data_IF_569441604061
#
_entry.id   IF_569441604061
#
_cell.length_a   1.000
_cell.length_b   1.000
_cell.length_c   1.000
_cell.angle_alpha   90.00
_cell.angle_beta   90.00
_cell.angle_gamma   90.00
#
_symmetry.space_group_name_H-M   'P 1'
#
loop_
_entity.id
_entity.type
_entity.pdbx_description
1 polymer ?
#
# COMPACT_ATOMS: atom_id res chain seq x y z
N UNK A 1 26.50 -11.25 10.88
CA UNK A 1 25.36 -10.54 11.52
C UNK A 1 23.62 -10.82 10.74
N UNK A 2 23.30 -11.20 11.34
CA UNK A 2 21.62 -11.38 11.05
C UNK A 2 21.06 -10.02 9.95
N UNK A 3 20.64 -10.47 9.32
CA UNK A 3 19.60 -9.35 8.57
C UNK A 3 18.49 -8.85 9.19
N UNK A 4 17.77 -7.82 9.51
CA UNK A 4 16.54 -7.54 10.40
C UNK A 4 15.52 -7.97 9.40
N UNK A 5 14.23 -8.57 9.71
CA UNK A 5 13.16 -8.20 8.99
C UNK A 5 11.92 -6.99 9.87
N UNK A 6 11.59 -6.88 8.91
CA UNK A 6 10.41 -6.01 9.23
C UNK A 6 8.93 -6.37 9.13
N UNK A 7 8.30 -6.96 9.50
CA UNK A 7 7.25 -7.72 8.97
C UNK A 7 5.85 -6.10 9.26
N UNK A 8 5.17 -6.40 7.90
CA UNK A 8 4.33 -5.16 7.62
C UNK A 8 2.60 -6.41 7.81
N UNK A 9 1.78 -6.01 8.17
CA UNK A 9 0.44 -6.26 7.48
C UNK A 9 -0.89 -5.47 8.48
N UNK A 10 -1.63 -6.47 8.41
CA UNK A 10 -3.21 -5.92 9.16
C UNK A 10 -4.37 -6.82 9.62
N UNK A 11 -4.66 -6.98 11.12
CA UNK A 11 -5.47 -7.90 11.49
C UNK A 11 -6.90 -8.23 10.68
N UNK A 12 -7.56 -6.83 9.97
CA UNK A 12 -8.33 -6.77 9.48
C UNK A 12 -8.46 -8.07 8.27
N UNK A 13 -9.62 -8.39 7.80
CA UNK A 13 -9.47 -9.06 6.53
C UNK A 13 -9.83 -8.32 5.44
N UNK A 14 -9.58 -8.56 3.91
CA UNK A 14 -9.62 -7.71 3.12
C UNK A 14 -8.69 -6.63 2.68
N UNK A 15 -8.80 -6.13 1.62
CA UNK A 15 -7.99 -5.20 1.46
C UNK A 15 -8.05 -3.62 1.85
N UNK A 16 -7.58 -2.57 1.74
CA UNK A 16 -7.81 -0.92 1.55
C UNK A 16 -7.36 -0.79 3.43
N UNK A 17 -6.34 -1.45 4.08
CA UNK A 17 -6.34 -0.81 5.52
C UNK A 17 -4.95 -0.07 5.16
N UNK A 18 -4.16 -0.26 4.27
CA UNK A 18 -2.97 0.84 3.81
C UNK A 18 -2.00 -0.07 4.25
N UNK A 19 -1.32 -1.53 3.93
CA UNK A 19 -0.54 -1.82 4.43
C UNK A 19 0.64 -2.06 3.26
N UNK A 20 0.01 -1.55 2.04
CA UNK A 20 1.13 -1.28 0.70
C UNK A 20 2.18 -0.08 1.12
N UNK A 21 0.84 1.47 1.07
CA UNK A 21 1.40 2.08 1.36
C UNK A 21 2.23 2.44 2.38
N UNK A 22 2.36 1.76 3.61
CA UNK A 22 3.21 1.80 4.87
C UNK A 22 4.37 1.08 4.22
N UNK A 23 4.06 0.03 3.09
CA UNK A 23 5.65 -0.66 3.18
C UNK A 23 6.12 0.28 1.71
N UNK A 24 5.84 1.12 1.18
CA UNK A 24 6.59 1.61 0.40
C UNK A 24 6.86 3.03 1.34
N UNK A 25 6.48 3.57 2.26
CA UNK A 25 6.80 4.44 3.34
C UNK A 25 8.08 3.64 4.08
N UNK A 26 8.13 2.53 4.81
CA UNK A 26 8.97 2.33 5.27
C UNK A 26 10.46 1.89 4.24
N UNK A 27 9.69 1.40 3.21
CA UNK A 27 11.14 0.94 2.10
C UNK A 27 11.91 2.57 1.90
N UNK A 28 11.15 3.50 1.85
CA UNK A 28 11.77 4.83 1.73
C UNK A 28 12.53 5.27 2.90
N UNK A 29 11.85 5.42 3.93
CA UNK A 29 12.52 5.73 5.21
C UNK A 29 14.07 4.86 5.23
N UNK A 30 13.93 3.61 5.24
CA UNK A 30 15.32 2.94 5.48
C UNK A 30 16.38 3.40 3.95
N UNK A 31 15.66 3.52 3.09
CA UNK A 31 16.70 3.95 1.79
C UNK A 31 17.28 5.34 2.43
N UNK A 32 16.49 6.38 2.59
CA UNK A 32 17.15 7.68 3.83
C UNK A 32 18.19 7.45 4.31
N UNK A 33 17.74 6.11 5.23
CA UNK A 33 18.97 5.86 6.56
C UNK A 33 20.15 5.08 5.55
N UNK A 34 20.19 4.76 4.40
CA UNK A 34 21.61 4.47 3.81
C UNK A 34 21.20 2.80 3.43
N UNK A 35 20.12 2.51 3.61
CA UNK A 35 20.02 0.75 4.03
C UNK A 35 19.65 0.65 2.82
N UNK A 36 20.42 -0.52 2.12
CA UNK A 36 19.84 -1.81 1.03
C UNK A 36 18.42 -2.63 1.13
N UNK A 37 16.90 -2.16 1.23
CA UNK A 37 16.02 -2.37 1.74
C UNK A 37 15.40 -3.13 0.24
N UNK A 38 15.28 -4.61 0.62
CA UNK A 38 14.08 -5.52 -0.10
C UNK A 38 12.93 -5.34 0.87
N UNK A 39 11.61 -6.01 -0.48
CA UNK A 39 10.37 -6.05 0.29
C UNK A 39 10.17 -7.13 -0.82
N UNK A 40 9.76 -8.13 -0.24
CA UNK A 40 9.27 -9.43 -0.34
C UNK A 40 7.49 -9.17 0.45
N UNK A 41 6.32 -10.17 -0.47
CA UNK A 41 5.51 -9.95 -0.79
C UNK A 41 4.67 -11.74 -1.11
N UNK A 42 3.55 -11.97 -0.56
CA UNK A 42 3.15 -13.31 -1.40
C UNK A 42 2.94 -13.51 -2.34
N UNK A 43 3.31 -14.47 -3.30
CA UNK A 43 3.29 -14.46 -5.03
C UNK A 43 3.17 -16.43 -4.75
N UNK A 44 2.96 -16.53 -5.98
CA UNK A 44 2.89 -18.02 -6.91
C UNK A 44 4.54 -18.46 -6.62
N UNK A 45 4.46 -19.64 -6.31
CA UNK A 45 5.87 -20.71 -6.84
C UNK A 45 7.06 -20.34 -6.00
N UNK A 46 8.31 -20.61 -6.59
CA UNK A 46 9.60 -20.15 -6.17
C UNK A 46 9.92 -18.74 -5.96
N UNK A 47 11.10 -18.44 -4.85
CA UNK A 47 11.07 -17.02 -5.16
C UNK A 47 11.45 -16.22 -6.43
N UNK A 48 10.86 -15.09 -6.89
CA UNK A 48 11.31 -14.48 -8.22
C UNK A 48 11.50 -12.87 -7.72
N UNK A 49 12.20 -12.21 -8.31
CA UNK A 49 12.47 -10.76 -8.37
C UNK A 49 11.37 -10.50 -9.11
N UNK A 50 10.85 -9.28 -8.62
CA UNK A 50 9.98 -8.26 -10.00
C UNK A 50 10.50 -7.55 -10.84
N UNK A 51 10.84 -7.84 -12.44
CA UNK A 51 11.10 -6.90 -13.39
C UNK A 51 10.27 -5.49 -13.84
N UNK A 52 10.69 -4.39 -14.55
CA UNK A 52 9.99 -3.43 -14.62
C UNK A 52 9.09 -3.89 -15.97
N UNK A 53 9.42 -5.04 -16.37
CA UNK A 53 8.86 -5.58 -17.52
C UNK A 53 7.79 -6.95 -17.04
N UNK A 54 7.61 -7.10 -16.18
CA UNK A 54 6.77 -7.93 -15.40
C UNK A 54 5.01 -7.27 -15.69
N UNK A 55 4.13 -8.51 -15.73
CA UNK A 55 2.84 -7.26 -15.74
C UNK A 55 1.90 -7.43 -14.60
N UNK A 56 0.64 -7.16 -14.11
CA UNK A 56 -0.25 -7.30 -12.89
C UNK A 56 -0.68 -8.19 -13.14
N UNK A 57 -0.65 -8.76 -14.17
CA UNK A 57 -2.16 -10.56 -14.31
C UNK A 57 -0.69 -11.41 -13.57
N UNK A 58 0.59 -11.24 -13.62
CA UNK A 58 1.92 -12.66 -13.82
C UNK A 58 2.27 -12.17 -12.67
N UNK A 59 2.68 -10.94 -11.62
CA UNK A 59 2.57 -11.12 -10.07
C UNK A 59 1.58 -9.93 -9.06
N UNK A 60 1.06 -9.69 -9.76
CA UNK A 60 0.05 -8.77 -8.91
C UNK A 60 0.16 -7.54 -9.29
N UNK A 61 -0.45 -6.13 -8.81
CA UNK A 61 -0.85 -5.16 -9.02
C UNK A 61 -0.13 -4.43 -7.52
N UNK A 62 -0.18 -5.11 -6.94
CA UNK A 62 0.55 -4.27 -5.32
C UNK A 62 1.87 -4.96 -5.40
N UNK A 63 2.85 -5.97 -6.04
CA UNK A 63 4.48 -6.04 -5.70
C UNK A 63 4.40 -5.72 -7.16
N UNK A 64 4.16 -5.11 -8.03
CA UNK A 64 4.72 -4.07 -9.60
C UNK A 64 4.61 -2.72 -8.69
N UNK A 65 3.26 -2.40 -7.77
CA UNK A 65 3.48 -0.64 -7.31
C UNK A 65 4.85 -0.93 -6.56
N UNK A 66 4.81 -1.59 -5.16
CA UNK A 66 5.94 -1.59 -4.34
C UNK A 66 7.36 -1.85 -5.10
N UNK A 67 7.45 -2.50 -6.18
CA UNK A 67 8.96 -2.71 -7.18
C UNK A 67 9.49 -1.40 -7.96
N UNK A 68 8.40 -0.67 -8.07
CA UNK A 68 8.62 0.93 -8.68
C UNK A 68 9.58 1.72 -6.91
N UNK A 69 9.57 1.45 -5.86
CA UNK A 69 10.04 2.36 -5.30
C UNK A 69 11.65 1.23 -4.42
N UNK A 70 11.31 0.27 -4.23
CA UNK A 70 12.44 -1.08 -3.98
C UNK A 70 12.37 -2.56 -4.34
N UNK A 71 13.53 -2.69 -4.41
CA UNK A 71 13.46 -4.26 -5.29
C UNK A 71 12.84 -5.29 -4.06
N UNK A 72 11.50 -5.90 -5.11
CA UNK A 72 10.45 -6.63 -4.67
C UNK A 72 10.51 -8.03 -5.24
N UNK A 73 10.07 -8.82 -4.10
CA UNK A 73 10.13 -10.34 -4.67
C UNK A 73 9.04 -10.94 -3.94
N UNK A 74 8.96 -11.91 -4.98
CA UNK A 74 7.47 -12.44 -4.91
C UNK A 74 7.51 -13.89 -4.23
N UNK A 75 6.94 -15.11 -3.26
CA UNK A 75 7.50 -15.77 -3.18
C UNK A 75 5.96 -16.54 -2.36
N UNK A 76 5.83 -17.79 -2.78
CA UNK A 76 4.64 -18.77 -1.86
C UNK A 76 5.03 -18.77 -0.34
N UNK A 77 6.69 -19.27 -0.22
CA UNK A 77 7.02 -19.06 0.85
C UNK A 77 7.45 -17.87 1.38
N UNK A 78 7.57 -16.97 2.39
CA UNK A 78 7.88 -15.63 2.84
C UNK A 78 9.09 -15.78 3.46
N UNK A 79 9.93 -16.80 3.86
CA UNK A 79 11.09 -16.95 4.47
C UNK A 79 12.17 -17.60 3.26
N UNK A 80 11.66 -18.31 2.56
CA UNK A 80 12.66 -18.19 1.62
C UNK A 80 12.60 -17.45 0.32
N UNK A 81 11.50 -16.35 0.43
CA UNK A 81 11.44 -14.72 -0.27
C UNK A 81 12.76 -14.08 0.72
N UNK A 82 12.52 -14.03 1.54
CA UNK A 82 13.35 -13.42 2.22
C UNK A 82 14.76 -13.71 2.33
N UNK A 83 14.88 -15.30 2.12
CA UNK A 83 16.52 -15.48 2.07
C UNK A 83 16.83 -14.70 0.64
N UNK A 84 16.42 -15.29 -0.46
CA UNK A 84 16.77 -14.49 -1.60
C UNK A 84 16.95 -13.50 -1.88
N UNK A 85 15.73 -12.72 -0.78
CA UNK A 85 16.15 -11.04 -0.95
C UNK A 85 17.74 -10.55 -0.23
N UNK A 86 18.13 -11.64 0.54
CA UNK A 86 19.06 -11.45 1.54
C UNK A 86 20.28 -12.24 0.36
N UNK A 87 20.43 -13.15 0.30
CA UNK A 87 21.61 -13.75 -0.76
C UNK A 87 21.81 -12.97 -2.00
N UNK A 88 20.53 -12.19 -2.58
CA UNK A 88 20.78 -10.76 -3.25
C UNK A 88 21.10 -9.52 -2.81
N UNK A 89 21.76 -9.38 -1.65
CA UNK A 89 22.31 -8.30 -0.88
C UNK A 89 21.48 -7.00 -0.04
N UNK A 90 20.07 -7.59 0.10
CA UNK A 90 19.35 -7.26 1.09
C UNK A 90 20.50 -6.82 2.56
N UNK A 91 20.27 -5.01 3.07
CA UNK A 91 20.82 -5.26 4.23
C UNK A 91 19.59 -5.66 5.66
N UNK A 92 18.22 -5.32 4.83
CA UNK A 92 16.66 -4.95 5.66
C UNK A 92 15.72 -5.97 4.87
N UNK A 93 14.87 -6.83 4.98
CA UNK A 93 13.95 -7.04 4.38
C UNK A 93 12.60 -6.65 4.97
N UNK A 94 12.22 -6.12 4.13
CA UNK A 94 10.71 -6.19 4.31
C UNK A 94 9.32 -6.89 4.32
N UNK A 95 8.78 -7.69 4.87
CA UNK A 95 7.80 -8.54 4.74
C UNK A 95 5.70 -7.71 4.71
N UNK A 96 5.41 -7.77 3.15
CA UNK A 96 4.34 -7.23 3.13
C UNK A 96 3.33 -8.72 3.13
N UNK A 97 2.57 -8.37 4.03
CA UNK A 97 1.47 -9.35 4.53
C UNK A 97 2.22 -9.76 5.69
N UNK A 98 3.51 -10.39 6.29
CA UNK A 98 3.95 -10.21 7.43
C UNK A 98 3.58 -10.77 8.65
N UNK A 99 2.08 -10.31 8.82
CA UNK A 99 1.47 -10.27 10.17
C UNK A 99 -0.11 -10.13 10.01
N UNK A 100 -1.30 -11.04 10.63
CA UNK A 100 -0.58 -11.64 11.51
C UNK A 100 -0.23 -13.17 10.99
N UNK A 101 0.60 -14.25 11.93
CA UNK A 101 0.43 -15.24 11.70
C UNK A 101 1.42 -15.71 10.53
N UNK A 102 2.90 -14.70 10.66
CA UNK A 102 3.74 -15.31 9.72
C UNK A 102 4.59 -16.26 10.10
N UNK A 103 4.92 -17.14 9.26
CA UNK A 103 6.07 -18.30 9.55
C UNK A 103 7.60 -17.85 9.77
N UNK A 104 7.42 -16.40 9.10
CA UNK A 104 9.06 -15.67 9.32
C UNK A 104 9.16 -14.68 10.77
N UNK A 105 10.40 -14.97 11.63
CA UNK A 105 10.29 -14.25 12.63
C UNK A 105 10.23 -12.76 12.10
N UNK A 106 9.81 -11.91 12.57
CA UNK A 106 10.38 -10.69 12.56
C UNK A 106 10.92 -9.91 13.82
N UNK A 107 11.75 -9.12 13.39
CA UNK A 107 12.87 -8.15 14.35
C UNK A 107 11.93 -7.07 14.95
N UNK A 108 10.96 -6.71 14.00
CA UNK A 108 10.09 -5.44 14.02
C UNK A 108 8.56 -5.62 13.60
N UNK A 109 7.51 -6.02 14.39
CA UNK A 109 6.41 -6.08 13.92
C UNK A 109 5.53 -4.69 13.78
N UNK A 110 5.03 -3.96 12.30
CA UNK A 110 3.94 -3.00 12.23
C UNK A 110 2.58 -3.76 11.62
N UNK A 111 1.47 -3.18 12.37
CA UNK A 111 0.43 -3.65 11.73
C UNK A 111 0.02 -1.94 11.61
N UNK A 112 -1.15 -2.39 10.71
CA UNK A 112 -1.23 -1.34 9.89
C UNK A 112 -3.08 -1.33 10.04
N UNK A 113 -3.98 -0.58 10.18
CA UNK A 113 -5.41 -0.81 10.40
C UNK A 113 -6.24 1.02 10.03
N UNK A 114 -7.32 0.99 9.22
CA UNK A 114 -7.97 1.79 9.12
C UNK A 114 -8.35 2.48 10.16
N UNK A 115 -8.30 3.54 10.65
CA UNK A 115 -8.93 4.26 11.87
C UNK A 115 -10.33 4.33 11.72
N UNK A 116 -10.95 4.67 10.17
CA UNK A 116 -12.27 4.64 10.02
C UNK A 116 -12.87 3.12 10.30
N UNK A 117 -12.25 1.98 9.76
CA UNK A 117 -12.74 0.70 10.24
C UNK A 117 -12.63 0.17 11.56
N UNK A 118 -11.73 1.13 12.23
CA UNK A 118 -11.46 0.05 13.76
C UNK A 118 -11.37 -1.77 13.03
N UNK A 119 -11.41 -2.09 14.92
CA UNK A 119 -11.25 -3.76 14.87
C UNK A 119 -12.50 -3.89 14.95
N UNK A 120 -13.82 -3.21 14.73
CA UNK A 120 -14.68 -3.55 14.75
C UNK A 120 -14.93 -4.22 15.96
N UNK A 121 -15.74 -5.62 15.95
CA UNK A 121 -15.90 -6.06 17.48
C UNK A 121 -15.08 -6.65 18.31
N UNK A 122 -13.77 -6.61 17.75
CA UNK A 122 -12.51 -7.06 18.44
C UNK A 122 -12.22 -8.78 18.22
N UNK A 123 -13.16 -9.28 17.50
CA UNK A 123 -13.00 -11.22 17.14
C UNK A 123 -12.71 -11.52 15.71
N UNK A 124 -11.91 -12.79 15.74
CA UNK A 124 -11.99 -13.67 14.62
C UNK A 124 -12.89 -13.63 13.70
N UNK A 125 -13.01 -14.06 12.79
CA UNK A 125 -13.35 -14.39 11.17
C UNK A 125 -13.93 -15.94 12.33
N UNK A 126 -15.22 -16.39 12.23
CA UNK A 126 -16.41 -15.87 11.70
C UNK A 126 -17.31 -14.90 12.91
N UNK A 127 -16.72 -14.70 13.92
CA UNK A 127 -17.69 -13.92 14.70
C UNK A 127 -17.38 -12.26 15.09
N UNK A 128 -15.90 -12.05 13.98
CA UNK A 128 -15.72 -10.69 13.89
C UNK A 128 -14.90 -10.57 11.94
N UNK A 129 -14.19 -9.59 12.36
CA UNK A 129 -13.85 -8.69 10.94
C UNK A 129 -12.52 -9.57 10.82
N UNK A 130 -11.60 -9.66 11.89
CA UNK A 130 -10.88 -9.76 12.15
C UNK A 130 -9.79 -11.67 11.40
N UNK A 131 -8.65 -11.26 11.36
CA UNK A 131 -7.64 -12.67 11.15
C UNK A 131 -7.73 -13.34 12.09
N UNK A 132 -6.93 -12.96 13.20
CA UNK A 132 -7.15 -13.53 14.76
C UNK A 132 -7.70 -12.11 15.56
N UNK A 133 -7.85 -12.62 16.93
CA UNK A 133 -8.44 -11.75 18.17
C UNK A 133 -7.24 -10.76 18.25
N UNK A 134 -7.93 -9.37 18.38
CA UNK A 134 -7.45 -8.13 18.26
C UNK A 134 -5.92 -7.94 19.49
N UNK A 135 -6.49 -8.48 21.02
CA UNK A 135 -5.03 -8.41 22.06
C UNK A 135 -4.74 -9.83 21.11
N UNK A 136 -4.40 -10.56 20.91
CA UNK A 136 -3.76 -11.70 20.54
C UNK A 136 -2.86 -10.94 18.86
N UNK A 137 -3.34 -10.15 18.06
CA UNK A 137 -2.86 -9.69 16.98
C UNK A 137 -2.00 -8.24 17.47
N UNK A 138 -2.20 -7.93 18.25
CA UNK A 138 -1.32 -6.34 19.19
C UNK A 138 -0.39 -7.14 19.96
N UNK A 139 -0.54 -8.16 20.42
CA UNK A 139 0.72 -8.54 21.52
C UNK A 139 1.91 -9.34 19.77
N UNK A 140 1.57 -9.82 19.06
CA UNK A 140 2.80 -9.64 17.44
C UNK A 140 3.35 -8.45 17.36
N UNK A 141 2.58 -7.17 17.70
CA UNK A 141 3.11 -6.15 17.16
C UNK A 141 4.41 -5.47 17.70
N UNK A 142 5.30 -4.68 17.84
CA UNK A 142 5.88 -3.29 17.86
C UNK A 142 5.24 -2.20 18.00
N UNK A 143 4.31 -2.00 16.76
CA UNK A 143 3.89 -0.95 16.69
C UNK A 143 2.56 -0.99 15.66
N UNK A 144 1.46 0.10 16.05
CA UNK A 144 0.39 0.14 15.37
C UNK A 144 0.59 1.22 14.76
N UNK A 145 0.21 1.32 13.21
CA UNK A 145 0.05 2.37 12.43
C UNK A 145 -1.50 2.65 12.43
N UNK A 146 -2.10 3.55 12.13
CA UNK A 146 -3.63 4.16 12.40
C UNK A 146 -3.69 4.69 11.43
N UNK A 147 -4.54 4.21 9.91
CA UNK A 147 -4.78 5.16 8.51
C UNK A 147 -5.56 5.77 8.58
N UNK A 148 -6.00 7.16 8.62
CA UNK A 148 -7.58 8.22 8.47
C UNK A 148 -7.54 9.24 8.77
N UNK A 149 -8.24 10.08 8.91
CA UNK A 149 -8.71 11.27 9.66
C UNK A 149 -8.41 11.24 10.94
N UNK A 150 -8.27 12.68 11.57
CA UNK A 150 -7.89 12.88 12.60
C UNK A 150 -8.92 12.50 13.65
N UNK A 151 -10.53 12.66 13.63
CA UNK A 151 -11.65 12.31 14.04
C UNK A 151 -11.64 11.16 14.06
N UNK A 152 -10.96 10.31 13.51
CA UNK A 152 -11.43 8.77 13.67
C UNK A 152 -10.32 8.05 14.20
N UNK A 153 -9.15 8.81 15.17
CA UNK A 153 -7.70 8.49 15.51
C UNK A 153 -8.39 8.00 16.98
N UNK A 154 -9.46 8.51 17.50
CA UNK A 154 -10.01 8.55 19.22
C UNK A 154 -9.66 7.04 19.89
N UNK A 155 -10.55 5.98 18.98
CA UNK A 155 -10.88 4.50 19.55
C UNK A 155 -9.55 4.14 19.41
N UNK A 156 -8.30 4.60 18.87
CA UNK A 156 -6.88 3.89 19.64
C UNK A 156 -6.17 4.49 20.17
N UNK A 157 -6.20 5.65 21.38
CA UNK A 157 -5.86 6.13 21.94
C UNK A 157 -5.04 5.31 23.71
N UNK A 158 -5.68 4.45 23.39
CA UNK A 158 -5.67 3.34 24.96
C UNK A 158 -5.39 2.02 24.44
N UNK A 159 -4.77 1.91 23.51
CA UNK A 159 -4.20 0.57 23.13
C UNK A 159 -2.41 0.16 23.60
N UNK A 160 -2.34 -0.89 24.18
CA UNK A 160 -1.01 -1.42 24.83
C UNK A 160 0.19 -1.65 24.25
N UNK A 161 0.37 -0.55 23.01
CA UNK A 161 1.39 -0.96 21.79
C UNK A 161 1.80 0.27 21.45
N UNK A 162 2.91 1.15 21.06
CA UNK A 162 3.16 2.50 20.51
C UNK A 162 2.11 2.36 19.27
N UNK A 163 1.54 3.81 19.08
CA UNK A 163 0.53 4.26 17.54
C UNK A 163 0.95 5.67 17.01
N UNK A 164 1.09 5.12 16.14
CA UNK A 164 1.63 6.35 14.67
C UNK A 164 0.09 6.56 14.60
N UNK A 165 -0.46 7.72 14.36
CA UNK A 165 -1.12 8.47 13.37
C UNK A 165 -1.05 8.43 12.29
N UNK A 166 -1.68 8.47 11.38
CA UNK A 166 -0.84 8.35 9.65
C UNK A 166 -2.47 8.70 8.42
N UNK A 167 -2.20 9.20 7.52
CA UNK A 167 -2.95 9.66 6.49
C UNK A 167 -2.23 9.61 5.27
N UNK A 168 -3.08 9.11 4.12
CA UNK A 168 -3.12 9.41 2.88
C UNK A 168 -2.75 10.36 1.89
N UNK A 169 -1.82 11.05 1.69
CA UNK A 169 -1.55 12.54 0.98
C UNK A 169 -1.40 12.32 -0.43
N UNK A 170 -1.76 13.15 -1.41
CA UNK A 170 -1.56 13.26 -2.62
C UNK A 170 -0.14 13.79 -2.40
N UNK A 171 0.38 12.88 -3.71
CA UNK A 171 2.06 14.12 -4.07
C UNK A 171 1.76 15.06 -4.64
N UNK A 172 2.61 15.75 -4.16
CA UNK A 172 2.79 17.46 -4.98
C UNK A 172 3.97 16.99 -5.98
N UNK A 173 3.54 16.82 -7.24
CA UNK A 173 4.49 16.27 -8.31
C UNK A 173 4.39 17.56 -9.22
N UNK A 174 3.92 18.79 -8.85
CA UNK A 174 3.98 20.30 -9.94
C UNK A 174 3.43 19.94 -10.63
N UNK A 175 2.38 19.20 -10.59
CA UNK A 175 0.67 19.23 -11.55
C UNK A 175 -0.16 20.47 -10.74
N UNK A 176 0.03 21.51 -11.47
CA UNK A 176 -1.57 22.31 -11.41
C UNK A 176 -3.04 21.63 -11.51
N UNK A 177 -3.74 20.91 -10.71
CA UNK A 177 -5.10 20.35 -10.51
C UNK A 177 -5.85 21.60 -10.66
N UNK A 178 -5.87 22.93 -10.47
CA UNK A 178 -6.91 23.96 -10.26
C UNK A 178 -7.61 24.59 -11.68
N UNK A 179 -8.99 24.07 -11.92
CA UNK A 179 -9.30 23.92 -13.23
C UNK A 179 -9.54 22.98 -14.15
N UNK A 180 -8.46 21.60 -13.79
CA UNK A 180 -8.11 20.94 -14.75
C UNK A 180 -9.24 20.18 -14.89
N UNK A 181 -9.71 19.62 -15.96
CA UNK A 181 -11.34 19.09 -16.12
C UNK A 181 -10.82 17.58 -16.45
N UNK A 182 -11.48 16.43 -15.63
CA UNK A 182 -10.96 15.41 -15.87
C UNK A 182 -12.03 14.13 -15.58
N UNK A 183 -11.74 12.94 -16.76
CA UNK A 183 -12.39 12.05 -16.40
C UNK A 183 -11.47 11.06 -15.25
N UNK A 184 -12.07 10.70 -14.28
CA UNK A 184 -12.00 10.11 -13.65
C UNK A 184 -11.93 7.98 -13.11
N UNK A 185 -10.83 7.77 -13.13
CA UNK A 185 -11.57 6.23 -12.60
C UNK A 185 -10.32 5.29 -11.87
N UNK A 186 -11.52 4.33 -11.27
CA UNK A 186 -10.95 4.02 -9.89
C UNK A 186 -11.34 2.32 -9.85
N UNK A 187 -10.50 1.59 -9.71
CA UNK A 187 -10.58 0.25 -9.15
C UNK A 187 -10.11 -0.24 -8.16
N UNK A 188 -10.31 0.20 -7.14
CA UNK A 188 -10.17 0.09 -5.61
C UNK A 188 -11.53 0.18 -4.61
N UNK A 189 -10.73 -0.39 -3.79
CA UNK A 189 -12.19 -0.63 -2.34
C UNK A 189 -12.63 0.53 -2.57
N UNK A 190 -12.59 1.92 -2.23
CA UNK A 190 -13.52 3.05 -1.98
C UNK A 190 -13.13 4.06 -3.18
N UNK A 191 -13.60 3.60 -4.25
CA UNK A 191 -13.20 5.00 -5.55
C UNK A 191 -13.45 6.46 -4.95
N UNK A 192 -14.73 6.58 -4.89
CA UNK A 192 -15.33 7.65 -4.19
C UNK A 192 -14.30 8.89 -3.56
N UNK A 193 -13.22 7.45 -2.23
CA UNK A 193 -12.20 8.27 -1.87
C UNK A 193 -11.16 9.27 -2.83
N UNK A 194 -10.86 8.76 -4.40
CA UNK A 194 -10.57 9.36 -5.00
C UNK A 194 -11.02 10.32 -5.75
N UNK A 195 -12.12 10.03 -6.00
CA UNK A 195 -13.06 11.24 -6.77
C UNK A 195 -12.72 12.49 -5.86
N UNK A 196 -13.06 12.34 -4.71
CA UNK A 196 -12.73 13.06 -3.77
C UNK A 196 -11.76 14.06 -3.22
N UNK A 197 -10.29 13.25 -3.54
CA UNK A 197 -8.93 13.68 -3.82
C UNK A 197 -8.71 14.69 -4.47
N UNK A 198 -9.61 14.20 -6.00
CA UNK A 198 -9.78 15.18 -7.11
C UNK A 198 -10.07 16.37 -7.17
N UNK A 199 -11.05 16.39 -6.21
CA UNK A 199 -11.68 17.05 -6.21
C UNK A 199 -11.17 18.42 -4.98
N UNK A 200 -10.44 17.98 -3.75
CA UNK A 200 -9.59 18.84 -2.79
C UNK A 200 -8.24 19.29 -3.21
N UNK A 201 -8.07 18.79 -4.27
CA UNK A 201 -6.97 19.18 -5.56
C UNK A 201 -7.12 20.47 -6.34
N UNK A 202 -8.57 20.79 -6.19
CA UNK A 202 -8.94 21.68 -7.66
C UNK A 202 -9.13 21.32 -8.58
N UNK A 203 -9.59 19.97 -9.08
CA UNK A 203 -9.68 19.66 -10.33
C UNK A 203 -11.22 19.48 -10.86
N UNK A 204 -12.05 19.96 -11.86
CA UNK A 204 -13.17 19.64 -12.59
C UNK A 204 -13.91 18.31 -12.93
N UNK A 205 -13.87 17.44 -12.05
CA UNK A 205 -14.05 15.95 -12.66
C UNK A 205 -15.24 16.21 -12.96
N UNK A 206 -15.56 15.59 -14.12
CA UNK A 206 -16.40 16.03 -15.65
C UNK A 206 -17.42 14.70 -15.64
N UNK A 207 -16.03 13.77 -15.40
CA UNK A 207 -16.56 12.46 -15.46
C UNK A 207 -16.11 11.66 -14.51
N UNK A 208 -16.70 10.39 -14.11
CA UNK A 208 -16.11 9.18 -13.20
C UNK A 208 -17.00 7.64 -13.71
N UNK A 209 -15.78 6.74 -13.25
CA UNK A 209 -15.90 5.45 -13.68
C UNK A 209 -15.73 4.99 -12.14
N UNK A 210 -16.69 4.48 -11.16
CA UNK A 210 -15.85 3.12 -10.18
C UNK A 210 -15.94 1.50 -11.12
N UNK A 211 -14.75 1.03 -10.94
CA UNK A 211 -14.53 0.03 -11.33
C UNK A 211 -14.81 -0.93 -9.81
N UNK A 212 -14.58 -2.57 -10.42
CA UNK A 212 -14.94 -3.54 -9.29
C UNK A 212 -13.13 -3.31 -8.69
N UNK A 213 -12.54 -3.54 -7.41
CA UNK A 213 -11.55 -4.11 -6.96
C UNK A 213 -10.90 -4.99 -7.22
N UNK A 214 -9.52 -4.61 -8.15
CA UNK A 214 -8.85 -5.85 -9.35
C UNK A 214 -9.24 -5.87 -10.75
N UNK A 215 -10.49 -5.19 -11.01
CA UNK A 215 -11.01 -5.38 -12.27
C UNK A 215 -10.56 -5.27 -12.88
N UNK A 216 -10.37 -6.42 -14.30
CA UNK A 216 -9.27 -5.91 -15.79
C UNK A 216 -9.83 -4.95 -16.10
N UNK A 217 -8.40 -4.65 -16.64
CA UNK A 217 -8.27 -3.22 -17.85
C UNK A 217 -8.18 -3.44 -19.29
N UNK A 218 -9.35 -4.67 -19.60
CA UNK A 218 -9.74 -4.55 -21.17
C UNK A 218 -9.43 -3.49 -21.83
N UNK A 219 -8.81 -4.08 -23.27
CA UNK A 219 -8.92 -2.97 -24.20
C UNK A 219 -10.19 -2.23 -24.73
N UNK A 220 -11.21 -3.49 -24.76
CA UNK A 220 -12.63 -2.93 -24.81
C UNK A 220 -12.75 -1.43 -23.81
N UNK A 221 -12.84 -1.80 -22.24
CA UNK A 221 -12.99 -1.10 -21.13
C UNK A 221 -11.98 0.15 -21.73
N UNK A 222 -10.67 0.40 -21.87
CA UNK A 222 -10.05 1.24 -22.04
C UNK A 222 -10.26 2.36 -23.07
N UNK A 223 -10.94 1.63 -24.13
CA UNK A 223 -11.03 2.76 -25.38
C UNK A 223 -12.05 3.25 -24.85
N UNK A 224 -13.37 2.90 -24.11
CA UNK A 224 -14.81 3.38 -24.12
C UNK A 224 -14.68 4.72 -22.99
N UNK A 225 -13.46 3.82 -22.01
CA UNK A 225 -13.17 5.69 -21.19
C UNK A 225 -12.71 6.50 -21.94
N UNK A 226 -11.37 6.52 -22.62
CA UNK A 226 -10.66 7.22 -23.47
C UNK A 226 -11.64 8.00 -24.72
N UNK A 227 -12.72 7.27 -24.95
CA UNK A 227 -13.85 8.30 -25.82
C UNK A 227 -14.88 9.03 -25.10
N UNK A 228 -15.05 8.64 -23.62
CA UNK A 228 -16.32 9.28 -23.21
C UNK A 228 -15.39 10.64 -22.20
N UNK A 229 -14.18 10.25 -21.99
CA UNK A 229 -13.08 11.45 -21.73
C UNK A 229 -12.74 12.27 -22.80
N UNK A 230 -12.88 11.68 -24.11
CA UNK A 230 -12.48 12.46 -25.06
C UNK A 230 -13.94 13.52 -25.17
N UNK A 231 -15.43 13.00 -25.51
CA UNK A 231 -16.52 13.32 -25.50
C UNK A 231 -16.70 14.59 -25.06
N UNK A 232 -15.80 14.45 -23.05
CA UNK A 232 -15.74 15.45 -22.40
C UNK A 232 -14.57 16.71 -22.37
N UNK A 233 -13.90 16.74 -23.32
CA UNK A 233 -12.93 17.41 -23.01
C UNK A 233 -11.90 17.37 -22.35
N UNK A 234 -11.85 16.11 -21.11
CA UNK A 234 -11.40 15.84 -19.98
C UNK A 234 -9.62 15.07 -20.20
N UNK A 235 -9.23 14.97 -19.29
CA UNK A 235 -7.83 14.35 -19.31
C UNK A 235 -8.21 12.88 -18.58
N UNK A 236 -8.11 11.53 -18.53
CA UNK A 236 -8.20 10.59 -18.16
C UNK A 236 -6.98 10.84 -16.90
N UNK A 237 -7.57 10.18 -15.59
CA UNK A 237 -6.89 10.13 -14.46
C UNK A 237 -7.07 9.11 -13.56
N UNK A 238 -6.34 8.39 -12.79
CA UNK A 238 -6.22 7.34 -12.15
C UNK A 238 -5.56 7.08 -10.81
N UNK A 239 -5.71 6.20 -10.43
CA UNK A 239 -4.93 5.51 -8.59
C UNK A 239 -3.60 5.46 -9.36
N UNK A 240 -2.21 5.05 -8.69
CA UNK A 240 -1.22 4.41 -8.70
C UNK A 240 -1.16 2.82 -9.19
N UNK A 241 -2.24 1.95 -7.93
CA UNK A 241 -2.57 1.29 -8.50
C UNK A 241 -3.42 0.30 -9.44
N UNK A 242 -4.64 1.38 -10.28
CA UNK A 242 -4.76 0.84 -11.29
C UNK A 242 -3.78 1.67 -12.73
N UNK A 243 -2.78 2.75 -12.26
CA UNK A 243 -1.90 2.73 -13.20
C UNK A 243 -0.69 1.81 -13.59
N UNK A 244 -0.13 0.65 -12.46
CA UNK A 244 0.45 -0.58 -12.77
C UNK A 244 -0.29 -1.41 -13.79
N UNK A 245 -1.38 -1.66 -13.77
CA UNK A 245 -2.11 -2.41 -14.73
C UNK A 245 -2.76 -2.01 -16.07
N UNK A 246 -2.31 -0.74 -16.34
CA UNK A 246 -2.83 -0.10 -17.62
C UNK A 246 -1.31 -0.55 -18.73
N UNK A 247 -1.88 -1.03 -19.81
CA UNK A 247 -1.45 -1.22 -21.23
C UNK A 247 -0.30 0.10 -20.98
N UNK A 248 0.96 -0.26 -21.59
CA UNK A 248 2.14 0.65 -21.98
C UNK A 248 1.47 1.76 -22.84
N UNK A 249 0.79 1.72 -23.48
CA UNK A 249 0.77 2.06 -24.47
C UNK A 249 -0.46 3.08 -24.89
N UNK A 250 -1.42 3.01 -23.03
CA UNK A 250 -1.95 3.80 -22.73
C UNK A 250 -1.34 4.88 -21.36
N UNK A 251 -0.60 4.37 -20.76
CA UNK A 251 -0.04 4.56 -19.73
C UNK A 251 0.58 6.53 -19.82
N UNK A 252 1.38 6.80 -20.92
CA UNK A 252 1.44 8.12 -21.54
C UNK A 252 0.44 9.33 -21.43
N UNK A 253 -0.71 8.69 -21.93
CA UNK A 253 -2.43 9.53 -21.56
C UNK A 253 -2.91 9.45 -20.45
N UNK A 254 -2.87 8.88 -19.50
CA UNK A 254 -3.21 8.45 -18.38
C UNK A 254 -2.81 9.66 -16.85
N UNK A 255 -3.15 10.56 -16.76
CA UNK A 255 -2.42 11.07 -14.90
C UNK A 255 -2.95 9.94 -14.05
N UNK A 256 -1.46 10.20 -13.56
CA UNK A 256 -1.69 9.37 -12.53
C UNK A 256 -1.46 10.50 -10.47
N UNK A 257 -2.43 9.98 -10.18
CA UNK A 257 -2.20 10.67 -8.51
C UNK A 257 -1.66 10.14 -7.38
N UNK A 258 -0.33 9.98 -7.39
CA UNK A 258 0.43 9.50 -6.18
C UNK A 258 0.12 9.52 -4.93
N UNK A 259 0.08 9.12 -4.44
CA UNK A 259 -0.20 9.27 -2.48
C UNK A 259 0.76 8.71 -1.86
N UNK A 260 0.71 9.13 -1.01
CA UNK A 260 1.97 9.12 0.31
C UNK A 260 1.26 8.83 1.51
N UNK A 261 2.07 7.80 2.57
CA UNK A 261 1.77 7.92 3.58
C UNK A 261 2.64 8.85 4.99
N UNK A 262 1.45 9.87 5.21
CA UNK A 262 2.02 10.97 6.61
C UNK A 262 1.92 10.48 7.57
N UNK A 263 3.11 10.11 8.49
CA UNK A 263 2.85 9.93 10.13
C UNK A 263 2.95 11.65 10.21
N UNK A 264 1.87 11.45 11.47
CA UNK A 264 2.04 12.73 12.27
C UNK A 264 3.10 13.10 13.23
N UNK A 265 3.55 11.99 13.44
CA UNK A 265 5.22 11.39 14.17
C UNK A 265 6.32 10.71 13.83
N UNK A 266 6.98 10.31 13.30
CA UNK A 266 8.10 9.65 12.85
C UNK A 266 8.99 8.87 13.83
N UNK A 267 8.72 9.87 14.73
CA UNK A 267 9.95 9.59 15.95
C UNK A 267 9.72 8.29 16.72
N UNK A 268 8.38 7.86 17.14
CA UNK A 268 8.46 6.46 17.31
C UNK A 268 9.09 5.19 17.14
N UNK A 269 8.89 5.36 15.69
CA UNK A 269 9.02 4.59 14.26
C UNK A 269 10.60 4.38 13.74
N UNK A 270 11.21 5.80 13.73
CA UNK A 270 12.75 5.61 13.57
C UNK A 270 13.39 5.18 14.36
N UNK A 271 13.29 5.34 15.58
CA UNK A 271 13.79 5.11 16.64
C UNK A 271 13.71 3.33 16.95
N UNK A 272 12.61 2.67 16.65
CA UNK A 272 12.57 1.70 16.08
C UNK A 272 13.33 0.54 15.37
N UNK A 273 13.41 1.52 14.33
CA UNK A 273 14.32 1.60 12.73
C UNK A 273 15.49 1.30 12.86
N UNK A 274 16.16 2.34 13.47
CA UNK A 274 17.47 2.56 14.08
C UNK A 274 17.99 1.66 14.81
N UNK A 275 17.02 0.75 15.85
CA UNK A 275 17.76 0.09 16.69
C UNK A 275 17.68 -1.41 15.81
N UNK A 276 17.47 -1.96 14.54
CA UNK A 276 18.06 -3.22 14.15
C UNK A 276 19.01 -3.11 13.54
N UNK A 277 19.93 -2.24 13.51
CA UNK A 277 21.59 -1.75 13.00
C UNK A 277 22.34 -1.70 14.31
N UNK A 278 21.94 -1.51 15.26
CA UNK A 278 22.99 -1.69 16.56
C UNK A 278 23.23 -2.48 17.39
#
# INVERSE_FOLDING_TARGET
>A
MSRPIVAVGSLTRGGGTGVTPTVIALAQKLSEMQRNVHVVTTGAGTPRSIAYTDRAEEVGDEPLLIAAFAPTWTAADLAMGARAAIDAGAEVVIIDGGLPDSAVRADLGVLVESAVRGFGNGRAWPLGPLKIARDKGLSQADVLITLGPMRAQTDFESLPIPRVAARLEPLQTGMDWTGARVFAFAGIGVPERFFATLNDLGAEVVGKQALADHQDMTPALLTRLAREAAMLGAQMVTTEKDAVRLPPELRPHVLVVPVRLVPEDWTSLEVRLARLFT
#
